data_IF_262060014423
#
_entry.id   IF_262060014423
#
_cell.length_a   1.000
_cell.length_b   1.000
_cell.length_c   1.000
_cell.angle_alpha   90.00
_cell.angle_beta   90.00
_cell.angle_gamma   90.00
#
_symmetry.space_group_name_H-M   'P 1'
#
loop_
_entity.id
_entity.type
_entity.pdbx_description
1 polymer ?
#
# COMPACT_ATOMS: atom_id res chain seq x y z
N UNK A 1 11.54 3.49 6.58
CA UNK A 1 12.53 2.86 5.84
C UNK A 1 13.90 2.99 6.37
N UNK A 2 14.72 2.03 6.52
CA UNK A 2 16.37 2.25 6.62
C UNK A 2 17.05 2.82 5.87
N UNK A 3 16.22 2.61 4.80
CA UNK A 3 17.01 3.76 3.35
C UNK A 3 17.30 4.97 3.77
N UNK A 4 15.48 5.33 4.13
CA UNK A 4 15.56 7.01 4.18
C UNK A 4 15.91 7.93 5.27
N UNK A 5 15.95 6.94 6.51
CA UNK A 5 16.89 7.11 7.96
C UNK A 5 18.45 7.26 7.46
N UNK A 6 19.11 6.54 6.51
CA UNK A 6 20.08 6.77 6.21
C UNK A 6 20.26 7.64 5.14
N UNK A 7 19.54 7.98 4.62
CA UNK A 7 19.94 8.93 3.51
C UNK A 7 19.67 10.64 4.23
N UNK A 8 18.82 10.92 5.58
CA UNK A 8 18.46 11.60 6.37
C UNK A 8 19.82 12.01 6.71
N UNK A 9 20.38 10.91 7.39
CA UNK A 9 21.74 11.14 8.26
C UNK A 9 22.97 11.72 7.53
N UNK A 10 22.83 10.85 6.22
CA UNK A 10 24.25 11.31 5.26
C UNK A 10 23.79 12.98 4.75
N UNK A 11 22.72 13.07 4.78
CA UNK A 11 22.32 14.47 4.12
C UNK A 11 22.63 15.57 4.90
N UNK A 12 22.38 15.06 6.33
CA UNK A 12 22.81 16.41 7.53
C UNK A 12 24.36 16.70 7.76
N UNK A 13 24.73 15.16 8.04
CA UNK A 13 25.90 15.49 7.94
C UNK A 13 26.99 15.95 7.22
N UNK A 14 26.83 16.15 5.59
CA UNK A 14 27.60 16.68 4.65
C UNK A 14 26.88 17.72 3.84
N UNK A 15 25.79 18.54 4.60
CA UNK A 15 25.02 19.41 4.09
C UNK A 15 24.95 19.54 2.70
N UNK A 16 23.93 18.46 2.07
CA UNK A 16 23.87 17.71 0.92
C UNK A 16 22.26 17.88 1.02
N UNK A 17 21.46 18.83 -0.42
CA UNK A 17 19.67 18.50 -0.54
C UNK A 17 19.40 17.02 -0.40
N UNK A 18 18.32 16.65 0.42
CA UNK A 18 17.17 15.68 0.51
C UNK A 18 16.44 15.78 0.06
N UNK A 19 16.08 14.95 -0.84
CA UNK A 19 14.82 14.81 -2.18
C UNK A 19 13.99 13.55 -1.88
N UNK A 20 12.83 13.42 -1.57
CA UNK A 20 12.39 12.16 -1.47
C UNK A 20 11.22 11.61 -2.72
N UNK A 21 11.53 10.28 -3.15
CA UNK A 21 10.27 10.47 -4.38
C UNK A 21 9.31 9.73 -3.55
N UNK A 22 8.18 9.70 -4.30
CA UNK A 22 6.99 8.52 -3.60
C UNK A 22 7.33 7.31 -4.58
N UNK A 23 6.59 6.06 -3.30
CA UNK A 23 7.03 4.86 -4.14
C UNK A 23 6.83 4.22 -5.61
N UNK A 24 5.55 4.27 -5.63
CA UNK A 24 4.45 4.51 -6.65
C UNK A 24 5.19 5.29 -8.27
N UNK A 25 5.47 6.44 -8.00
CA UNK A 25 6.17 7.29 -8.86
C UNK A 25 7.14 6.86 -9.08
N UNK A 26 7.87 5.88 -8.52
CA UNK A 26 9.40 6.13 -8.31
C UNK A 26 9.32 4.50 -9.70
N UNK A 27 8.38 4.03 -9.43
CA UNK A 27 8.26 2.39 -10.00
C UNK A 27 7.87 3.09 -11.61
N UNK A 28 7.07 4.12 -11.87
CA UNK A 28 6.24 4.27 -12.98
C UNK A 28 7.57 4.94 -13.67
N UNK A 29 8.44 5.93 -12.96
CA UNK A 29 9.63 6.58 -13.74
C UNK A 29 10.49 5.50 -13.73
N UNK A 30 10.86 4.87 -13.20
CA UNK A 30 12.19 3.49 -13.59
C UNK A 30 11.39 3.07 -14.70
N UNK A 31 10.32 2.82 -15.64
CA UNK A 31 9.81 2.23 -16.97
C UNK A 31 10.02 3.27 -17.47
N UNK A 32 9.33 4.37 -17.48
CA UNK A 32 9.79 5.70 -18.47
C UNK A 32 11.28 5.65 -19.30
N UNK A 33 12.17 5.64 -17.83
CA UNK A 33 13.61 5.58 -18.16
C UNK A 33 14.20 4.71 -18.86
N UNK A 34 13.48 3.49 -18.92
CA UNK A 34 14.02 1.83 -19.30
C UNK A 34 13.25 1.99 -20.96
N UNK A 35 12.49 3.06 -21.49
CA UNK A 35 11.88 3.01 -22.41
C UNK A 35 12.62 4.23 -23.11
N UNK A 36 13.47 5.35 -22.54
CA UNK A 36 14.04 6.27 -23.27
C UNK A 36 12.92 7.46 -23.06
N UNK A 37 11.36 7.33 -22.51
CA UNK A 37 11.17 8.54 -22.90
C UNK A 37 11.29 9.40 -21.79
N UNK A 38 11.43 11.26 -22.52
CA UNK A 38 12.10 11.99 -22.08
C UNK A 38 11.65 12.85 -21.09
N UNK A 39 10.55 12.81 -20.48
CA UNK A 39 9.05 13.26 -19.57
C UNK A 39 8.75 13.93 -20.16
N UNK A 40 8.68 14.74 -21.33
CA UNK A 40 7.86 16.04 -22.21
C UNK A 40 6.15 15.80 -22.09
N UNK A 41 5.87 14.54 -22.09
CA UNK A 41 4.71 14.29 -21.66
C UNK A 41 4.08 13.04 -20.91
N UNK A 42 3.60 13.51 -19.72
CA UNK A 42 3.14 12.85 -18.45
C UNK A 42 2.49 11.05 -19.33
N UNK A 43 2.59 10.21 -18.87
CA UNK A 43 2.17 8.82 -18.86
C UNK A 43 1.08 8.64 -18.22
N UNK A 44 0.45 7.53 -18.62
CA UNK A 44 -0.77 6.74 -17.67
C UNK A 44 0.60 5.61 -17.08
N UNK A 45 0.44 5.10 -16.04
CA UNK A 45 1.08 4.60 -15.08
C UNK A 45 0.32 3.82 -14.28
N UNK A 46 0.26 2.75 -14.40
CA UNK A 46 -0.28 1.32 -13.66
C UNK A 46 0.30 0.73 -12.27
N UNK A 47 0.99 1.09 -11.03
CA UNK A 47 1.66 0.57 -10.12
C UNK A 47 0.92 -0.38 -9.26
N UNK A 48 0.74 -1.49 -9.03
CA UNK A 48 1.16 -2.92 -8.33
C UNK A 48 1.97 -3.73 -8.08
N UNK A 49 1.77 -3.45 -6.57
CA UNK A 49 2.90 -4.32 -5.24
C UNK A 49 2.26 -4.58 -4.29
N UNK A 50 3.46 -4.84 -3.19
CA UNK A 50 2.53 -5.39 -1.70
C UNK A 50 2.20 -4.24 -1.30
N UNK A 51 3.16 -3.26 -0.45
CA UNK A 51 3.36 -2.22 0.52
C UNK A 51 4.27 -0.85 0.24
N UNK A 52 3.54 -0.07 -0.30
CA UNK A 52 4.10 1.13 -0.67
C UNK A 52 3.72 2.27 0.21
N UNK A 53 4.23 3.21 0.77
CA UNK A 53 3.97 4.38 1.87
C UNK A 53 3.17 5.19 1.11
N UNK A 54 1.69 5.72 0.91
CA UNK A 54 1.16 6.35 0.31
C UNK A 54 1.16 8.16 1.28
N UNK A 55 0.89 8.97 0.50
CA UNK A 55 1.10 10.41 0.75
C UNK A 55 0.22 10.79 1.50
N UNK A 56 -0.67 10.22 1.60
CA UNK A 56 -2.36 10.65 2.20
C UNK A 56 -1.83 9.67 3.57
N UNK A 57 -0.83 8.59 3.87
CA UNK A 57 -0.73 7.48 5.05
C UNK A 57 -1.21 6.29 5.07
N UNK A 58 -1.82 6.10 4.04
CA UNK A 58 -2.38 5.24 3.54
C UNK A 58 -1.25 4.20 3.24
N UNK A 59 -1.71 2.74 2.91
CA UNK A 59 -0.50 1.87 1.78
C UNK A 59 -0.98 1.76 0.99
N UNK A 60 -0.07 2.00 0.18
CA UNK A 60 -0.96 1.65 -1.46
C UNK A 60 0.13 0.44 -1.87
N UNK A 61 -1.41 0.11 -3.12
CA UNK A 61 -0.39 -1.64 -3.61
C UNK A 61 -1.31 -1.49 -5.02
N UNK A 62 -2.08 -0.88 -5.45
CA UNK A 62 -3.18 -0.61 -6.57
C UNK A 62 -3.44 0.39 -7.26
N UNK A 63 -2.41 1.08 -7.53
CA UNK A 63 -2.10 2.63 -8.19
C UNK A 63 -2.20 2.72 -9.58
N UNK A 64 -3.32 3.79 -9.88
CA UNK A 64 -3.03 4.85 -11.43
C UNK A 64 -2.66 5.99 -11.23
N UNK A 65 -1.56 6.16 -12.07
CA UNK A 65 -1.10 7.80 -11.69
C UNK A 65 -1.13 8.24 -13.20
N UNK A 66 -1.08 9.36 -13.22
CA UNK A 66 -0.64 10.47 -14.51
C UNK A 66 0.50 11.06 -13.95
N UNK A 67 1.52 10.74 -14.37
CA UNK A 67 2.82 10.98 -14.32
C UNK A 67 4.12 11.17 -15.10
N UNK A 68 4.96 11.96 -14.85
CA UNK A 68 6.00 12.49 -15.17
C UNK A 68 7.47 12.49 -14.32
N UNK A 69 8.72 13.10 -14.69
CA UNK A 69 9.42 12.65 -13.95
C UNK A 69 9.64 13.29 -13.06
N UNK A 70 8.98 15.28 -13.33
CA UNK A 70 8.62 16.09 -12.26
C UNK A 70 7.64 15.72 -10.47
N UNK A 71 6.70 15.12 -11.40
CA UNK A 71 5.42 14.56 -9.98
C UNK A 71 4.69 13.65 -11.25
N UNK A 72 3.53 13.19 -10.02
CA UNK A 72 2.37 12.89 -10.72
C UNK A 72 1.11 13.35 -10.20
N UNK A 73 0.36 12.79 -10.48
CA UNK A 73 -1.42 12.91 -10.45
C UNK A 73 -1.65 11.82 -9.85
N UNK A 74 -2.20 11.05 -8.69
CA UNK A 74 -2.91 9.80 -8.49
C UNK A 74 -4.34 9.89 -8.99
N UNK A 75 -4.40 9.08 -9.79
CA UNK A 75 -5.79 9.37 -10.94
C UNK A 75 -6.71 8.34 -10.25
N UNK A 76 -6.42 7.19 -10.02
CA UNK A 76 -7.65 6.30 -9.48
C UNK A 76 -6.70 5.17 -8.41
N UNK A 77 -7.41 4.59 -7.56
CA UNK A 77 -7.12 3.11 -7.11
C UNK A 77 -7.55 2.15 -6.41
N UNK A 78 -7.43 1.48 -5.86
CA UNK A 78 -8.47 0.32 -5.64
C UNK A 78 -8.89 0.37 -4.42
N UNK A 79 -10.22 0.65 -4.25
CA UNK A 79 -11.09 0.88 -3.11
C UNK A 79 -10.05 0.85 -1.65
N UNK A 80 -9.69 1.37 -0.35
CA UNK A 80 -9.15 1.49 0.52
C UNK A 80 -10.49 0.23 1.36
N UNK A 81 -9.58 -0.97 1.39
CA UNK A 81 -10.16 -1.44 2.55
C UNK A 81 -9.08 -1.90 4.06
N UNK A 82 -9.58 -1.69 5.30
CA UNK A 82 -8.47 -2.00 6.40
C UNK A 82 -7.68 -3.09 6.00
N UNK A 83 -6.07 -2.74 6.43
CA UNK A 83 -5.49 -3.57 6.34
C UNK A 83 -5.24 -3.83 8.35
N UNK A 84 -5.78 -4.78 8.94
CA UNK A 84 -5.43 -5.41 10.29
C UNK A 84 -4.34 -5.63 11.15
N UNK A 85 -3.41 -4.67 11.50
CA UNK A 85 -2.69 -4.91 12.81
C UNK A 85 -1.02 -5.03 11.95
N UNK A 86 -1.16 -4.23 10.43
CA UNK A 86 -0.14 -4.25 9.76
C UNK A 86 0.54 -5.44 9.45
N UNK A 87 2.14 -5.68 9.57
CA UNK A 87 2.83 -6.83 9.21
C UNK A 87 1.98 -8.64 10.05
N UNK A 88 1.11 -8.37 10.71
CA UNK A 88 0.41 -9.57 11.19
C UNK A 88 -0.51 -10.02 10.01
N UNK A 89 -1.05 -9.30 9.55
CA UNK A 89 -1.79 -9.40 8.13
C UNK A 89 -1.27 -10.31 6.89
N UNK A 90 0.17 -9.50 7.23
CA UNK A 90 1.30 -9.74 5.64
C UNK A 90 1.62 -11.31 6.20
N UNK A 91 1.63 -11.61 7.10
CA UNK A 91 2.38 -12.97 7.69
C UNK A 91 1.21 -14.35 8.06
N UNK A 92 -0.18 -12.94 8.15
CA UNK A 92 -1.18 -13.99 8.11
C UNK A 92 -2.74 -13.80 7.23
N UNK A 93 -2.51 -14.08 5.78
CA UNK A 93 -2.84 -13.75 4.63
C UNK A 93 -4.56 -13.41 4.81
N UNK A 94 -5.25 -14.61 5.43
CA UNK A 94 -6.42 -14.71 5.87
C UNK A 94 -6.87 -13.74 6.52
N UNK A 95 -6.45 -12.41 7.22
CA UNK A 95 -6.80 -11.67 7.95
C UNK A 95 -7.26 -10.47 6.87
N UNK A 96 -6.31 -10.13 5.25
CA UNK A 96 -6.62 -9.45 4.37
C UNK A 96 -7.78 -10.24 4.04
N UNK A 97 -8.12 -10.95 3.62
CA UNK A 97 -9.12 -11.66 3.17
C UNK A 97 -10.51 -11.23 3.59
N UNK A 98 -10.11 -11.76 4.87
CA UNK A 98 -11.63 -12.01 6.10
C UNK A 98 -12.13 -9.89 5.87
N UNK A 99 -11.20 -9.14 5.84
CA UNK A 99 -10.82 -7.70 5.88
C UNK A 99 -11.96 -7.09 4.28
N UNK A 100 -11.57 -8.12 3.09
CA UNK A 100 -12.13 -7.85 2.13
C UNK A 100 -13.45 -8.37 1.90
N UNK A 101 -13.49 -9.42 2.50
CA UNK A 101 -15.16 -9.96 2.15
C UNK A 101 -16.04 -8.86 3.35
N UNK A 102 -15.55 -8.48 5.04
CA UNK A 102 -16.48 -7.42 5.24
C UNK A 102 -16.73 -6.25 4.26
N UNK A 103 -15.60 -5.73 3.36
CA UNK A 103 -15.75 -4.21 2.77
C UNK A 103 -16.84 -4.53 1.95
N UNK A 104 -17.25 -5.87 1.27
CA UNK A 104 -17.81 -6.44 0.04
C UNK A 104 -19.16 -6.51 0.89
N UNK A 105 -19.35 -6.54 2.03
CA UNK A 105 -20.77 -7.34 2.73
C UNK A 105 -20.76 -8.53 2.85
N UNK A 106 -19.67 -9.47 2.25
CA UNK A 106 -20.04 -10.64 2.44
C UNK A 106 -19.55 -11.34 3.28
N UNK A 107 -20.61 -12.13 4.10
CA UNK A 107 -20.63 -12.86 5.57
C UNK A 107 -19.72 -13.93 5.61
N UNK A 108 -18.49 -13.98 6.81
CA UNK A 108 -17.95 -14.86 6.52
C UNK A 108 -18.39 -15.78 6.80
N UNK A 109 -17.86 -16.90 6.55
CA UNK A 109 -18.58 -18.38 6.38
C UNK A 109 -17.26 -19.42 6.46
N UNK A 110 -17.70 -20.85 7.36
CA UNK A 110 -16.63 -21.57 7.35
C UNK A 110 -16.87 -22.76 6.09
N UNK A 111 -17.00 -22.31 4.80
CA UNK A 111 -17.32 -22.69 3.48
C UNK A 111 -16.64 -22.15 2.66
N UNK A 112 -15.77 -20.73 3.30
CA UNK A 112 -14.65 -20.02 2.76
C UNK A 112 -13.48 -20.45 3.11
N UNK A 113 -12.24 -20.81 2.35
CA UNK A 113 -10.75 -21.29 2.74
C UNK A 113 -10.46 -20.28 3.48
N UNK A 114 -10.83 -18.91 3.56
CA UNK A 114 -9.72 -17.92 4.00
C UNK A 114 -10.14 -17.67 5.98
N UNK A 115 -11.53 -18.21 5.39
CA UNK A 115 -12.90 -18.18 7.22
C UNK A 115 -12.00 -19.22 8.00
N UNK A 116 -12.09 -20.77 7.05
CA UNK A 116 -11.86 -21.88 8.02
C UNK A 116 -10.50 -22.21 8.44
N UNK A 117 -9.72 -21.40 7.39
CA UNK A 117 -8.20 -21.32 8.23
C UNK A 117 -8.00 -20.22 9.55
N UNK A 118 -8.78 -19.79 9.95
CA UNK A 118 -8.50 -18.78 10.86
C UNK A 118 -8.88 -19.40 12.08
N UNK A 119 -8.15 -19.23 12.95
CA UNK A 119 -8.27 -19.92 14.56
C UNK A 119 -9.74 -19.35 15.06
N UNK A 120 -9.76 -20.52 16.18
CA UNK A 120 -11.33 -20.05 16.40
C UNK A 120 -11.85 -19.33 17.39
N UNK A 121 -10.34 -18.05 18.12
CA UNK A 121 -10.66 -17.17 18.68
C UNK A 121 -9.97 -16.08 17.38
N UNK A 122 -9.20 -16.02 16.77
CA UNK A 122 -8.76 -15.29 15.69
C UNK A 122 -9.37 -13.97 14.83
N UNK A 123 -11.19 -15.12 14.55
CA UNK A 123 -12.04 -14.36 14.29
C UNK A 123 -12.67 -13.56 14.88
N UNK A 124 -12.99 -13.76 15.73
CA UNK A 124 -13.81 -12.68 16.76
C UNK A 124 -12.87 -11.79 16.78
N UNK A 125 -11.44 -11.84 17.32
CA UNK A 125 -11.23 -10.65 17.40
C UNK A 125 -10.69 -9.87 16.50
N UNK A 126 -10.39 -10.46 15.34
CA UNK A 126 -10.30 -9.52 14.00
C UNK A 126 -12.03 -8.79 13.77
N UNK A 127 -12.99 -9.63 13.77
CA UNK A 127 -14.03 -8.60 14.04
C UNK A 127 -14.18 -7.62 14.83
N UNK A 128 -13.86 -7.69 15.54
CA UNK A 128 -14.48 -6.59 17.05
C UNK A 128 -13.15 -5.64 16.54
N UNK A 129 -11.74 -5.86 16.31
CA UNK A 129 -10.49 -5.56 15.56
C UNK A 129 -11.21 -4.26 14.10
N UNK A 130 -11.59 -5.14 13.37
CA UNK A 130 -11.98 -3.81 12.22
C UNK A 130 -13.26 -3.34 12.38
N UNK A 131 -14.32 -3.52 13.34
CA UNK A 131 -15.36 -2.57 13.57
C UNK A 131 -15.04 -1.69 14.49
N UNK A 132 -13.94 -1.71 15.19
CA UNK A 132 -13.44 -0.38 15.77
C UNK A 132 -12.30 0.22 15.26
N UNK A 133 -12.46 -0.28 14.07
CA UNK A 133 -10.53 0.74 13.85
C UNK A 133 -9.41 0.18 14.60
N UNK A 134 -9.28 -0.45 15.21
CA UNK A 134 -8.09 -1.00 16.22
C UNK A 134 -6.88 -0.84 15.15
N UNK A 135 -5.83 -0.64 15.05
CA UNK A 135 -4.65 -0.80 14.27
C UNK A 135 -4.56 -1.13 12.63
N UNK A 136 -5.64 -0.73 12.37
CA UNK A 136 -6.01 -0.44 10.89
C UNK A 136 -5.87 0.57 10.30
N UNK A 137 -4.90 0.58 9.30
CA UNK A 137 -4.41 1.13 8.47
C UNK A 137 -5.34 1.14 7.14
N UNK A 138 -5.98 2.31 6.58
CA UNK A 138 -5.87 1.85 5.16
C UNK A 138 -5.23 1.81 4.51
N UNK A 139 -5.63 0.39 3.07
CA UNK A 139 -4.74 -0.17 1.87
C UNK A 139 -5.81 -0.45 0.67
N UNK A 140 -5.05 0.45 0.08
CA UNK A 140 -5.56 -0.32 -1.81
C UNK A 140 -4.90 -1.07 -2.34
#
# INVERSE_FOLDING_TARGET
>A
YRSTQWARRTAEARGLPLRQVQHHHAHVASTMAEHGLDGTAPVIGVAFDGTGYGDDGAVWGGEVLIADYDGFRRFAHLRYVPLPGGDAAVRNPYRMALSHLRAAGVPWSDRLPCAAVAPPGERRLLARQLERGLNCVPTS
#
